data_IF_498619382978
#
_entry.id   IF_498619382978
#
_cell.length_a   1.000
_cell.length_b   1.000
_cell.length_c   1.000
_cell.angle_alpha   90.00
_cell.angle_beta   90.00
_cell.angle_gamma   90.00
#
_symmetry.space_group_name_H-M   'P 1'
#
loop_
_entity.id
_entity.type
_entity.pdbx_description
1 polymer ?
#
# COMPACT_ATOMS: atom_id res chain seq x y z
N UNK A 1 -14.63 -57.87 -24.98
CA UNK A 1 -14.43 -56.50 -25.76
C UNK A 1 -15.22 -55.59 -25.68
N UNK A 2 -15.38 -54.53 -24.88
CA UNK A 2 -13.91 -53.33 -24.53
C UNK A 2 -14.79 -53.16 -22.69
N UNK A 3 -14.42 -53.31 -21.69
CA UNK A 3 -14.41 -52.59 -20.39
C UNK A 3 -13.70 -50.97 -20.39
N UNK A 4 -14.60 -50.60 -20.69
CA UNK A 4 -13.73 -49.07 -20.66
C UNK A 4 -13.89 -48.33 -19.42
N UNK A 5 -12.81 -48.63 -19.07
CA UNK A 5 -12.67 -48.06 -17.72
C UNK A 5 -11.56 -46.91 -17.47
N UNK A 6 -12.12 -45.77 -18.01
CA UNK A 6 -12.15 -44.15 -17.71
C UNK A 6 -11.57 -43.88 -16.01
N UNK A 7 -10.01 -44.54 -15.61
CA UNK A 7 -9.48 -44.17 -14.65
C UNK A 7 -9.50 -42.69 -14.56
N UNK A 8 -9.82 -41.70 -13.75
CA UNK A 8 -9.66 -40.71 -12.55
C UNK A 8 -7.83 -40.87 -12.67
N UNK A 9 -7.60 -39.98 -13.45
CA UNK A 9 -5.86 -39.44 -13.05
C UNK A 9 -6.51 -37.66 -13.39
N UNK A 10 -6.83 -37.52 -11.91
CA UNK A 10 -7.20 -35.87 -11.39
C UNK A 10 -5.41 -35.68 -10.93
N UNK A 11 -4.82 -34.88 -11.67
CA UNK A 11 -3.40 -34.61 -10.93
C UNK A 11 -4.04 -33.86 -9.85
N UNK A 12 -3.09 -34.30 -8.64
CA UNK A 12 -2.93 -33.86 -7.52
C UNK A 12 -2.86 -32.10 -7.36
N UNK A 13 -1.79 -31.29 -8.40
CA UNK A 13 -1.68 -30.19 -8.97
C UNK A 13 -2.90 -28.99 -9.51
N UNK A 14 -3.95 -30.25 -10.01
CA UNK A 14 -5.23 -29.40 -10.07
C UNK A 14 -6.24 -28.55 -8.71
N UNK A 15 -5.89 -29.21 -7.61
CA UNK A 15 -6.34 -28.59 -6.63
C UNK A 15 -5.84 -27.49 -5.70
N UNK A 16 -4.95 -27.56 -5.50
CA UNK A 16 -3.46 -26.64 -4.93
C UNK A 16 -3.61 -25.32 -6.21
N UNK A 17 -3.61 -25.48 -7.05
CA UNK A 17 -3.18 -24.20 -8.34
C UNK A 17 -4.45 -23.63 -7.68
N UNK A 18 -5.78 -24.28 -8.27
CA UNK A 18 -7.37 -24.10 -7.99
C UNK A 18 -7.36 -23.20 -6.91
N UNK A 19 -6.96 -23.73 -5.50
CA UNK A 19 -7.02 -22.76 -4.55
C UNK A 19 -6.28 -21.33 -4.13
N UNK A 20 -4.79 -21.45 -5.12
CA UNK A 20 -4.25 -20.06 -4.61
C UNK A 20 -4.83 -19.39 -6.02
N UNK A 21 -5.43 -19.52 -7.23
CA UNK A 21 -6.33 -18.61 -8.23
C UNK A 21 -7.40 -18.39 -7.47
N UNK A 22 -8.07 -18.95 -6.88
CA UNK A 22 -9.18 -18.36 -5.85
C UNK A 22 -9.06 -17.55 -4.78
N UNK A 23 -8.11 -17.84 -4.01
CA UNK A 23 -6.95 -16.85 -3.40
C UNK A 23 -6.59 -15.21 -4.02
N UNK A 24 -6.34 -15.43 -4.99
CA UNK A 24 -6.27 -14.49 -5.71
C UNK A 24 -7.02 -13.99 -6.76
N UNK A 25 -7.60 -14.12 -6.89
CA UNK A 25 -9.17 -13.30 -7.18
C UNK A 25 -9.98 -12.91 -5.78
N UNK A 26 -10.23 -13.61 -4.84
CA UNK A 26 -10.49 -12.85 -3.54
C UNK A 26 -9.92 -11.43 -3.41
N UNK A 27 -8.58 -11.71 -3.08
CA UNK A 27 -7.13 -10.68 -2.42
C UNK A 27 -7.39 -9.30 -3.39
N UNK A 28 -7.78 -9.82 -5.06
CA UNK A 28 -7.96 -8.91 -5.84
C UNK A 28 -9.37 -8.09 -6.11
N UNK A 29 -10.41 -8.86 -5.47
CA UNK A 29 -11.50 -7.71 -5.29
C UNK A 29 -11.96 -7.71 -4.00
N UNK A 30 -10.57 -7.80 -2.68
CA UNK A 30 -10.89 -6.96 -1.43
C UNK A 30 -10.13 -5.72 -1.90
N UNK A 31 -8.85 -5.88 -2.25
CA UNK A 31 -7.85 -4.35 -2.81
C UNK A 31 -8.76 -3.59 -4.23
N UNK A 32 -9.36 -4.17 -4.43
CA UNK A 32 -10.52 -3.24 -5.49
C UNK A 32 -11.52 -2.40 -4.58
N UNK A 33 -12.38 -3.40 -3.59
CA UNK A 33 -13.21 -2.93 -2.69
C UNK A 33 -12.56 -1.57 -1.93
N UNK A 34 -11.39 -2.05 -1.22
CA UNK A 34 -10.79 -0.83 -0.42
C UNK A 34 -10.62 0.32 -1.02
N UNK A 35 -10.04 0.12 -2.44
CA UNK A 35 -10.07 1.52 -3.32
C UNK A 35 -10.84 2.06 -3.45
N UNK A 36 -12.83 1.36 -3.78
CA UNK A 36 -13.73 2.02 -4.22
C UNK A 36 -14.31 2.70 -2.96
N UNK A 37 -14.04 2.11 -1.57
CA UNK A 37 -14.34 2.52 -0.11
C UNK A 37 -13.81 3.84 0.21
N UNK A 38 -12.29 3.88 0.02
CA UNK A 38 -11.35 5.33 -0.24
C UNK A 38 -12.25 6.31 -1.28
N UNK A 39 -12.47 5.97 -2.18
CA UNK A 39 -13.13 7.03 -3.29
C UNK A 39 -14.61 7.12 -2.55
N UNK A 40 -15.67 6.75 -2.47
CA UNK A 40 -16.91 6.80 -1.96
C UNK A 40 -17.23 7.67 -0.46
N UNK A 41 -16.24 7.28 0.58
CA UNK A 41 -16.10 7.93 1.85
C UNK A 41 -15.56 9.48 1.67
N UNK A 42 -14.72 10.08 0.44
CA UNK A 42 -14.55 11.01 0.26
C UNK A 42 -15.48 11.73 -0.95
N UNK A 43 -16.48 11.52 -1.53
CA UNK A 43 -17.66 11.62 -2.44
C UNK A 43 -18.55 12.62 -0.76
N UNK A 44 -18.78 11.84 0.46
CA UNK A 44 -19.54 12.17 1.10
C UNK A 44 -19.07 13.59 1.81
N UNK A 45 -17.39 13.48 2.12
CA UNK A 45 -16.99 14.77 3.12
C UNK A 45 -16.67 16.12 1.76
N UNK A 46 -17.25 15.72 0.76
CA UNK A 46 -17.81 16.98 -0.28
C UNK A 46 -18.75 17.93 -0.44
N UNK A 47 -19.72 16.81 0.54
CA UNK A 47 -20.90 17.58 0.68
C UNK A 47 -21.25 18.00 1.62
N UNK A 48 -20.25 17.90 3.05
CA UNK A 48 -20.58 18.19 4.11
C UNK A 48 -19.39 19.87 4.46
N UNK A 49 -18.40 20.06 3.52
CA UNK A 49 -17.62 20.87 4.40
C UNK A 49 -18.36 21.93 3.74
N UNK A 50 -18.58 23.05 4.93
CA UNK A 50 -18.52 24.58 4.89
C UNK A 50 -17.27 25.12 4.68
N UNK A 51 -17.49 26.09 3.49
CA UNK A 51 -16.81 26.96 2.86
C UNK A 51 -15.89 28.11 3.93
N UNK A 52 -14.77 27.50 4.42
CA UNK A 52 -13.97 28.26 4.98
C UNK A 52 -13.59 29.52 3.85
N UNK A 53 -14.68 30.38 4.87
CA UNK A 53 -14.20 31.84 4.59
C UNK A 53 -12.65 32.15 4.97
N UNK A 54 -12.08 33.30 4.50
CA UNK A 54 -12.38 34.65 4.26
C UNK A 54 -11.39 35.01 2.80
N UNK A 55 -12.44 35.32 1.48
CA UNK A 55 -11.54 35.72 0.34
C UNK A 55 -12.06 34.75 -0.79
N UNK A 56 -13.25 35.62 -1.31
CA UNK A 56 -13.90 35.23 -2.49
C UNK A 56 -13.53 34.92 -3.67
N UNK A 57 -13.55 33.50 -3.75
CA UNK A 57 -13.42 32.32 -4.86
C UNK A 57 -14.23 31.49 -4.65
N UNK A 58 -15.31 31.07 -5.18
CA UNK A 58 -16.21 29.93 -5.45
C UNK A 58 -14.89 29.16 -6.21
N UNK A 59 -14.94 27.81 -5.99
CA UNK A 59 -14.48 26.85 -6.62
C UNK A 59 -14.74 27.10 -8.27
N UNK A 60 -13.90 27.53 -8.87
CA UNK A 60 -13.70 27.80 -10.22
C UNK A 60 -13.47 26.34 -11.22
N UNK A 61 -13.72 26.01 -12.36
CA UNK A 61 -13.36 25.16 -13.53
C UNK A 61 -11.67 26.03 -13.78
N UNK A 62 -10.85 25.38 -13.39
CA UNK A 62 -9.57 26.16 -14.30
C UNK A 62 -9.33 25.70 -15.56
N UNK A 63 -9.15 26.76 -16.04
CA UNK A 63 -8.94 26.57 -17.36
C UNK A 63 -7.40 26.11 -17.89
N UNK A 64 -6.75 25.94 -19.06
CA UNK A 64 -5.65 25.83 -19.26
C UNK A 64 -4.36 26.77 -19.19
N UNK A 65 -4.39 28.28 -19.29
CA UNK A 65 -3.95 29.08 -19.39
C UNK A 65 -3.92 29.65 -17.45
N UNK A 66 -5.09 29.31 -16.78
CA UNK A 66 -5.01 29.36 -14.85
C UNK A 66 -4.03 28.58 -14.70
N UNK A 67 -4.66 27.28 -14.64
CA UNK A 67 -3.38 26.25 -14.51
C UNK A 67 -2.22 26.53 -14.71
N UNK A 68 -1.68 26.69 -15.87
CA UNK A 68 -0.60 27.30 -15.93
C UNK A 68 0.39 28.57 -15.31
N UNK A 69 -0.59 29.56 -14.97
CA UNK A 69 -0.20 30.40 -13.92
C UNK A 69 0.02 30.18 -12.46
N UNK A 70 -0.81 29.45 -12.51
CA UNK A 70 -0.70 28.93 -11.18
C UNK A 70 0.33 28.14 -10.69
N UNK A 71 0.45 27.09 -11.76
CA UNK A 71 1.82 26.64 -11.71
C UNK A 71 2.71 27.58 -11.40
N UNK A 72 3.13 28.54 -12.63
CA UNK A 72 4.50 29.45 -12.70
C UNK A 72 4.56 29.83 -11.26
N UNK A 73 3.05 30.17 -10.88
CA UNK A 73 3.47 31.45 -9.34
C UNK A 73 3.66 30.37 -8.12
N UNK A 74 3.31 29.22 -8.20
CA UNK A 74 3.81 27.68 -7.26
C UNK A 74 5.22 27.97 -7.56
N UNK A 75 5.54 27.75 -8.93
CA UNK A 75 7.17 27.29 -9.18
C UNK A 75 7.85 28.38 -8.96
N UNK A 76 7.34 29.64 -8.57
CA UNK A 76 8.78 30.88 -9.28
C UNK A 76 8.58 32.12 -8.04
N UNK A 77 7.23 32.34 -7.84
CA UNK A 77 7.00 32.97 -6.57
C UNK A 77 7.92 33.43 -5.76
N UNK A 78 8.21 34.99 -5.63
CA UNK A 78 9.09 34.93 -4.68
C UNK A 78 9.02 35.13 -2.93
N UNK A 79 7.50 35.47 -2.88
CA UNK A 79 6.84 35.05 -1.78
C UNK A 79 6.19 34.09 -1.55
N UNK A 80 6.90 33.39 -0.01
CA UNK A 80 5.92 32.09 0.10
C UNK A 80 4.46 31.88 0.41
N UNK A 81 4.04 33.42 1.09
CA UNK A 81 2.56 33.38 0.98
C UNK A 81 1.87 33.33 -0.61
N UNK A 82 2.47 33.61 -1.45
CA UNK A 82 1.89 34.06 -3.03
C UNK A 82 2.06 32.52 -3.80
N UNK A 83 3.01 31.97 -3.09
CA UNK A 83 3.54 30.66 -4.01
C UNK A 83 2.12 29.55 -3.22
N UNK A 84 2.01 29.57 -1.41
CA UNK A 84 0.86 28.96 -0.91
C UNK A 84 -0.72 28.96 -1.73
N UNK A 85 -0.90 30.98 -1.76
CA UNK A 85 -2.25 31.02 -2.39
C UNK A 85 -2.05 29.90 -3.84
N UNK A 86 -0.72 29.82 -4.95
CA UNK A 86 -1.44 29.49 -5.98
C UNK A 86 -1.60 28.09 -6.00
N UNK A 87 -1.12 27.11 -4.70
CA UNK A 87 -1.07 25.74 -4.53
C UNK A 87 -2.51 25.58 -4.07
N UNK A 88 -3.04 26.18 -3.32
CA UNK A 88 -4.59 26.54 -2.86
C UNK A 88 -5.49 26.38 -3.84
N UNK A 89 -4.75 27.21 -4.55
CA UNK A 89 -6.07 27.59 -5.95
C UNK A 89 -5.70 26.32 -7.16
N UNK A 90 -5.01 25.83 -7.26
CA UNK A 90 -4.91 25.15 -7.70
C UNK A 90 -5.63 23.53 -7.06
N UNK A 91 -5.39 23.16 -5.76
CA UNK A 91 -5.87 22.33 -5.10
C UNK A 91 -7.81 22.61 -5.26
N UNK A 92 -8.20 23.56 -4.90
CA UNK A 92 -9.51 24.16 -5.17
C UNK A 92 -10.16 23.74 -6.58
N UNK A 93 -9.10 24.07 -7.94
CA UNK A 93 -9.28 23.67 -9.29
C UNK A 93 -9.46 22.57 -9.79
N UNK A 94 -8.63 21.71 -9.16
CA UNK A 94 -7.91 20.50 -9.15
C UNK A 94 -9.13 19.74 -8.28
N UNK A 95 -10.40 19.91 -7.33
CA UNK A 95 -11.56 19.46 -7.07
C UNK A 95 -12.58 18.80 -8.23
N UNK A 96 -12.28 19.78 -9.65
CA UNK A 96 -13.12 19.78 -10.79
C UNK A 96 -12.64 18.53 -11.61
N UNK A 97 -13.28 17.75 -12.03
CA UNK A 97 -13.13 16.59 -13.11
C UNK A 97 -13.00 17.16 -14.71
N UNK A 98 -13.09 18.45 -15.05
CA UNK A 98 -13.03 19.55 -15.98
C UNK A 98 -11.48 19.94 -15.80
N UNK A 99 -11.07 20.42 -14.64
CA UNK A 99 -9.76 20.85 -14.81
C UNK A 99 -8.83 19.71 -14.09
N UNK A 100 -9.41 18.58 -13.95
CA UNK A 100 -7.73 17.47 -13.48
C UNK A 100 -7.57 16.70 -14.67
N UNK A 101 -8.62 16.73 -15.93
CA UNK A 101 -8.27 16.36 -16.97
C UNK A 101 -7.13 17.50 -18.22
N UNK A 102 -8.09 18.50 -18.00
CA UNK A 102 -6.87 19.87 -18.17
C UNK A 102 -5.60 19.67 -17.79
N UNK A 103 -5.48 19.76 -16.64
CA UNK A 103 -4.17 19.75 -15.81
C UNK A 103 -3.17 18.07 -16.36
N UNK A 104 -3.73 16.81 -16.69
CA UNK A 104 -2.75 15.90 -16.30
C UNK A 104 -2.23 15.89 -18.06
N UNK A 105 -3.42 16.62 -19.34
CA UNK A 105 -3.08 16.82 -20.37
C UNK A 105 -1.74 18.70 -20.85
N UNK A 106 -1.72 19.04 -19.81
CA UNK A 106 -1.03 20.11 -19.87
C UNK A 106 0.71 19.18 -20.19
N UNK A 107 1.34 20.17 -21.37
CA UNK A 107 2.52 19.94 -21.46
C UNK A 107 3.65 19.86 -20.49
N UNK A 108 3.31 20.69 -19.59
CA UNK A 108 4.06 20.54 -18.07
C UNK A 108 3.98 19.16 -17.08
N UNK A 109 2.99 18.22 -17.24
CA UNK A 109 2.98 17.01 -17.26
C UNK A 109 3.32 15.91 -17.72
N UNK A 110 3.58 15.98 -18.91
CA UNK A 110 3.73 15.13 -20.03
C UNK A 110 5.33 15.26 -20.47
N UNK A 111 6.12 16.01 -19.69
CA UNK A 111 7.26 16.21 -20.17
C UNK A 111 8.07 15.13 -19.15
N UNK A 112 9.00 14.30 -19.25
CA UNK A 112 9.54 13.74 -18.61
C UNK A 112 10.25 13.99 -17.19
N UNK A 113 9.73 13.35 -15.74
CA UNK A 113 10.60 12.73 -14.65
C UNK A 113 10.43 14.04 -13.69
N UNK A 114 10.26 15.15 -14.01
CA UNK A 114 11.11 16.45 -13.14
C UNK A 114 9.67 17.44 -13.05
N UNK A 115 8.52 16.84 -13.40
CA UNK A 115 7.61 18.04 -13.43
C UNK A 115 6.40 18.10 -12.61
N UNK A 116 5.84 16.22 -12.42
CA UNK A 116 5.07 15.98 -11.36
C UNK A 116 6.29 15.77 -10.21
N UNK A 117 7.38 15.64 -10.54
CA UNK A 117 8.24 16.10 -9.48
C UNK A 117 8.28 17.49 -8.71
N UNK A 118 7.88 18.44 -9.84
CA UNK A 118 8.76 20.28 -9.96
C UNK A 118 6.81 20.82 -9.23
N UNK A 119 5.72 20.30 -9.13
CA UNK A 119 4.76 19.86 -8.30
C UNK A 119 5.56 19.88 -6.40
N UNK A 120 6.53 19.22 -6.61
CA UNK A 120 6.98 19.16 -5.57
C UNK A 120 7.91 19.55 -5.07
N UNK A 121 9.50 19.63 -6.04
CA UNK A 121 10.28 20.94 -5.74
C UNK A 121 10.77 21.56 -5.62
N UNK A 122 9.39 22.21 -5.58
CA UNK A 122 8.54 23.64 -4.62
C UNK A 122 9.11 23.34 -2.96
N UNK A 123 9.49 22.23 -3.09
CA UNK A 123 9.72 22.15 -1.13
C UNK A 123 10.90 21.67 -0.92
N UNK A 124 12.51 21.16 -2.18
CA UNK A 124 13.85 21.10 -1.41
C UNK A 124 14.67 21.94 -2.33
N UNK A 125 14.29 22.67 -3.27
CA UNK A 125 15.08 23.46 -4.02
C UNK A 125 15.63 25.16 -3.28
N UNK A 126 15.53 24.93 -1.90
CA UNK A 126 16.75 26.31 -1.48
C UNK A 126 18.57 25.29 -1.71
N UNK A 127 18.79 25.50 -3.13
CA UNK A 127 20.03 25.59 -3.71
C UNK A 127 20.90 24.51 -3.87
N UNK A 128 21.38 24.35 -5.37
CA UNK A 128 23.06 23.71 -5.58
C UNK A 128 23.71 23.62 -4.77
N UNK A 129 25.30 22.47 -5.01
CA UNK A 129 25.41 21.66 -4.98
C UNK A 129 27.09 22.28 -4.01
N UNK A 130 27.67 22.32 -2.80
CA UNK A 130 28.62 21.65 -2.06
C UNK A 130 28.75 21.50 -0.65
N UNK A 131 29.52 21.11 0.00
CA UNK A 131 29.67 20.95 1.43
C UNK A 131 28.59 20.41 2.43
N UNK A 132 28.93 19.08 2.40
CA UNK A 132 28.90 18.60 3.96
C UNK A 132 28.28 19.74 5.03
N UNK A 133 27.90 19.26 5.97
CA UNK A 133 27.85 20.09 7.59
C UNK A 133 27.32 21.28 7.63
N UNK A 134 26.32 21.57 8.03
CA UNK A 134 25.55 22.34 9.17
C UNK A 134 24.77 22.83 8.44
N UNK A 135 23.45 22.84 8.04
CA UNK A 135 22.23 23.50 8.15
C UNK A 135 20.87 22.96 8.90
N UNK A 136 21.15 23.18 10.01
CA UNK A 136 19.93 22.40 11.07
C UNK A 136 19.03 23.19 11.67
N UNK A 137 19.75 24.54 11.73
CA UNK A 137 19.77 26.01 12.81
C UNK A 137 18.63 26.55 12.34
N UNK A 138 17.44 26.62 11.22
CA UNK A 138 16.29 27.61 10.67
C UNK A 138 15.61 27.45 10.24
N UNK A 139 14.92 26.10 10.29
CA UNK A 139 13.70 26.11 9.73
C UNK A 139 12.01 26.36 10.43
N UNK A 140 11.95 27.11 10.10
CA UNK A 140 10.44 27.88 10.13
C UNK A 140 9.22 26.64 9.64
N UNK A 141 8.47 25.99 10.81
CA UNK A 141 7.26 25.74 10.27
C UNK A 141 6.97 24.69 9.22
N UNK A 142 6.39 23.53 9.90
CA UNK A 142 5.60 22.47 9.37
C UNK A 142 4.20 23.21 8.94
N UNK A 143 3.66 24.41 9.35
CA UNK A 143 2.56 24.59 8.40
C UNK A 143 2.27 24.28 6.79
N UNK A 144 3.55 24.81 6.12
CA UNK A 144 3.86 25.09 4.80
C UNK A 144 3.72 23.62 4.08
N UNK A 145 4.27 22.65 4.82
CA UNK A 145 4.95 21.25 4.03
C UNK A 145 3.21 20.82 4.23
N UNK A 146 2.60 21.15 5.26
CA UNK A 146 1.23 20.24 5.52
C UNK A 146 0.35 21.18 3.91
N UNK A 147 0.94 22.09 3.48
CA UNK A 147 -0.14 23.05 2.10
C UNK A 147 0.65 22.05 0.97
N UNK A 148 1.37 22.46 1.00
CA UNK A 148 2.63 21.70 -0.64
C UNK A 148 2.12 20.72 -0.69
N UNK A 149 2.09 19.19 0.36
CA UNK A 149 1.75 18.08 0.63
C UNK A 149 0.32 18.08 0.28
N UNK A 150 -0.29 18.67 1.05
CA UNK A 150 -2.03 18.71 0.88
C UNK A 150 -2.49 18.85 -0.12
N UNK A 151 -1.89 19.53 -1.34
CA UNK A 151 -1.95 20.51 -2.30
C UNK A 151 -2.46 19.21 -3.53
N UNK A 152 -1.70 18.68 -3.77
CA UNK A 152 -1.44 17.70 -4.63
C UNK A 152 -1.65 16.68 -4.59
N UNK A 153 -0.80 15.73 -3.99
CA UNK A 153 -1.47 14.87 -3.64
C UNK A 153 -2.61 13.79 -3.14
N UNK A 154 -3.44 14.82 -2.49
CA UNK A 154 -4.77 15.15 -2.46
C UNK A 154 -5.30 15.18 -3.24
N UNK A 155 -4.90 15.57 -4.22
CA UNK A 155 -5.16 16.40 -5.69
C UNK A 155 -5.49 15.22 -6.63
N UNK A 156 -4.18 14.33 -6.51
CA UNK A 156 -4.31 12.81 -7.09
C UNK A 156 -4.74 12.01 -6.57
N UNK A 157 -5.13 11.93 -5.35
CA UNK A 157 -5.95 11.13 -4.59
C UNK A 157 -7.62 11.68 -4.79
N UNK A 158 -7.84 12.76 -5.69
CA UNK A 158 -9.08 12.91 -5.96
C UNK A 158 -9.21 13.46 -7.21
N UNK A 159 -8.40 13.05 -8.31
CA UNK A 159 -8.22 12.28 -9.55
C UNK A 159 -9.30 11.15 -9.97
N UNK A 160 -10.94 11.65 -10.23
CA UNK A 160 -11.64 11.02 -10.73
C UNK A 160 -11.21 11.05 -12.24
N UNK A 161 -9.95 11.11 -12.97
CA UNK A 161 -9.64 10.81 -13.91
C UNK A 161 -8.79 9.53 -14.09
N UNK A 162 -8.98 8.90 -15.30
CA UNK A 162 -8.01 7.87 -15.84
C UNK A 162 -6.60 7.66 -14.51
N UNK A 163 -7.56 6.66 -14.24
CA UNK A 163 -5.65 6.09 -13.72
C UNK A 163 -4.92 5.42 -14.41
N UNK A 164 -5.26 4.63 -15.88
CA UNK A 164 -4.67 4.64 -16.87
C UNK A 164 -3.69 5.68 -17.58
N UNK A 165 -4.18 6.82 -17.90
CA UNK A 165 -3.76 8.13 -18.19
C UNK A 165 -2.60 7.80 -17.11
N UNK A 166 -2.84 8.18 -15.61
CA UNK A 166 -1.63 8.81 -14.55
C UNK A 166 -0.68 7.20 -14.91
N UNK A 167 -0.71 6.06 -14.90
CA UNK A 167 -0.16 5.15 -14.92
C UNK A 167 0.93 5.26 -16.10
N UNK A 168 0.45 5.64 -17.77
CA UNK A 168 0.94 5.60 -19.11
C UNK A 168 2.28 6.83 -18.47
N UNK A 169 1.73 7.83 -18.08
CA UNK A 169 2.57 9.20 -17.93
C UNK A 169 3.30 9.11 -17.00
N UNK A 170 4.13 7.29 -16.02
CA UNK A 170 5.19 7.64 -14.80
C UNK A 170 4.87 7.74 -13.96
N UNK A 171 3.55 7.67 -13.04
CA UNK A 171 3.23 8.59 -11.82
C UNK A 171 3.79 7.25 -10.87
N UNK A 172 3.17 6.05 -11.57
CA UNK A 172 3.84 4.76 -10.32
C UNK A 172 5.55 5.23 -10.24
N UNK A 173 6.34 5.00 -11.14
CA UNK A 173 7.65 5.41 -10.79
C UNK A 173 7.99 6.85 -10.03
N UNK A 174 7.32 8.10 -10.34
CA UNK A 174 7.21 9.29 -9.74
C UNK A 174 6.97 9.28 -8.09
N UNK A 175 6.32 8.22 -7.85
CA UNK A 175 5.64 8.48 -6.59
C UNK A 175 6.10 7.50 -6.06
N UNK A 176 7.25 5.97 -6.28
CA UNK A 176 7.94 5.65 -6.13
C UNK A 176 9.38 6.31 -5.44
N UNK A 177 9.65 6.80 -6.21
CA UNK A 177 11.04 8.05 -6.12
C UNK A 177 10.82 8.53 -5.04
N UNK A 178 9.14 9.46 -4.55
CA UNK A 178 9.32 10.38 -3.85
C UNK A 178 9.05 9.52 -2.26
N UNK A 179 8.72 8.15 -2.19
CA UNK A 179 8.43 7.15 -1.08
C UNK A 179 10.06 7.06 -0.60
N UNK A 180 10.88 6.90 -1.40
CA UNK A 180 12.36 6.90 -0.88
C UNK A 180 12.75 8.04 -0.24
N UNK A 181 12.86 9.40 -0.95
CA UNK A 181 13.11 10.36 -0.22
C UNK A 181 12.05 10.92 0.68
N UNK A 182 11.36 10.20 0.99
CA UNK A 182 9.88 10.77 2.26
C UNK A 182 10.95 9.40 3.49
N UNK A 183 11.10 8.27 2.77
CA UNK A 183 12.05 8.11 4.68
C UNK A 183 13.28 7.89 4.63
N UNK A 184 14.07 8.91 3.15
CA UNK A 184 15.04 8.95 4.01
C UNK A 184 15.00 10.68 4.81
N UNK A 185 13.95 11.45 4.35
CA UNK A 185 13.81 12.52 5.29
C UNK A 185 12.97 12.35 6.78
N UNK A 186 12.41 11.22 7.10
CA UNK A 186 11.87 10.80 8.21
C UNK A 186 13.18 10.48 8.78
N UNK A 187 14.22 9.55 8.67
CA UNK A 187 15.42 9.10 8.93
C UNK A 187 16.35 10.15 9.49
N UNK A 188 15.94 11.32 9.22
CA UNK A 188 16.91 12.88 9.27
C UNK A 188 16.55 13.65 10.08
N UNK A 189 15.02 13.38 10.87
CA UNK A 189 13.99 14.48 11.01
C UNK A 189 13.32 13.47 12.21
N UNK A 190 13.11 13.98 13.49
CA UNK A 190 11.96 13.85 14.28
C UNK A 190 10.90 14.37 13.74
N UNK A 191 10.12 15.38 12.94
CA UNK A 191 9.42 16.44 12.92
C UNK A 191 8.05 16.05 12.90
N UNK A 192 6.90 16.67 13.27
CA UNK A 192 5.75 16.11 13.36
C UNK A 192 5.06 16.93 11.81
N UNK A 193 4.62 15.75 11.66
CA UNK A 193 3.89 16.17 9.81
C UNK A 193 4.24 15.45 8.75
N UNK A 194 5.59 14.74 8.88
CA UNK A 194 5.58 13.81 7.80
C UNK A 194 4.58 12.99 7.74
N UNK A 195 4.01 13.00 8.32
CA UNK A 195 2.53 11.94 8.31
C UNK A 195 1.74 12.36 7.37
N UNK A 196 1.42 13.61 7.43
CA UNK A 196 0.37 14.21 6.26
C UNK A 196 0.83 14.17 5.04
N UNK A 197 2.29 13.79 4.60
CA UNK A 197 2.71 13.78 3.61
C UNK A 197 2.89 12.25 3.06
N UNK A 198 3.31 11.82 3.73
CA UNK A 198 3.80 10.15 3.37
C UNK A 198 2.44 9.19 3.11
N UNK A 199 1.07 9.59 3.92
CA UNK A 199 -0.45 9.11 3.72
C UNK A 199 -0.89 9.35 2.65
N UNK A 200 -1.35 10.70 1.68
CA UNK A 200 -1.31 10.71 0.78
C UNK A 200 -0.11 9.86 -0.64
N UNK A 201 0.83 9.94 -0.32
CA UNK A 201 1.68 9.27 -1.09
C UNK A 201 1.36 7.82 -1.15
N UNK A 202 1.48 7.33 -0.30
CA UNK A 202 0.88 5.59 0.02
C UNK A 202 -0.24 5.24 -0.53
N UNK A 203 -1.26 6.01 -0.37
CA UNK A 203 -3.07 5.71 -0.64
C UNK A 203 -2.77 6.17 -2.60
N UNK A 204 -2.27 7.22 -2.62
CA UNK A 204 -2.36 7.42 -4.65
C UNK A 204 -1.40 5.89 -5.25
N UNK A 205 0.08 5.91 -4.75
CA UNK A 205 0.64 4.32 -5.47
C UNK A 205 -0.57 2.87 -5.04
N UNK A 206 -1.11 2.88 -3.95
CA UNK A 206 -1.83 2.12 -3.55
C UNK A 206 -2.95 1.71 -4.86
N UNK A 207 -3.34 3.12 -4.85
CA UNK A 207 -4.77 2.95 -5.85
C UNK A 207 -4.60 2.94 -7.53
N UNK A 208 -3.25 3.40 -7.43
CA UNK A 208 -2.61 3.15 -9.14
C UNK A 208 -2.60 1.91 -9.22
N UNK A 209 -1.05 0.81 -8.12
CA UNK A 209 -1.28 -0.55 -8.70
C UNK A 209 -2.82 -1.28 -8.21
N UNK A 210 -3.64 -0.90 -7.55
CA UNK A 210 -4.94 -1.71 -7.93
C UNK A 210 -5.59 -1.68 -8.97
N UNK A 211 -5.22 -0.64 -9.92
CA UNK A 211 -6.01 0.06 -11.00
C UNK A 211 -5.07 -1.20 -12.12
N UNK A 212 -3.63 -0.80 -11.64
CA UNK A 212 -2.60 -1.60 -12.84
C UNK A 212 -2.62 -2.92 -13.36
N UNK A 213 -3.04 -3.48 -11.86
CA UNK A 213 -3.35 -5.12 -12.11
C UNK A 213 -4.47 -6.06 -12.98
N UNK A 214 -5.60 -4.59 -13.39
CA UNK A 214 -6.53 -5.31 -13.85
C UNK A 214 -6.60 -4.56 -15.09
N UNK A 215 -6.16 -3.99 -15.69
CA UNK A 215 -5.83 -3.11 -16.93
C UNK A 215 -5.08 -3.36 -17.82
N UNK A 216 -5.43 -3.27 -18.78
CA UNK A 216 -4.25 -3.63 -20.14
C UNK A 216 -3.33 -2.70 -20.60
N UNK A 217 -2.48 -2.15 -19.52
CA UNK A 217 -1.20 -1.34 -19.50
C UNK A 217 -0.46 -2.68 -19.30
N UNK A 218 0.44 -2.31 -20.67
CA UNK A 218 1.46 -3.12 -20.55
C UNK A 218 2.35 -3.18 -19.64
N UNK A 219 3.07 -4.69 -19.78
CA UNK A 219 4.35 -4.79 -18.17
C UNK A 219 5.43 -3.68 -18.22
N UNK A 220 5.35 -2.94 -19.14
CA UNK A 220 6.23 -1.49 -19.21
C UNK A 220 6.26 -1.03 -17.91
N UNK A 221 5.34 -0.86 -17.73
CA UNK A 221 4.56 0.41 -17.11
C UNK A 221 4.00 0.29 -15.03
N UNK A 222 4.90 -1.00 -14.98
CA UNK A 222 4.99 -1.35 -13.80
C UNK A 222 5.98 -0.78 -12.79
N UNK A 223 5.69 -0.61 -11.49
CA UNK A 223 7.46 -0.32 -10.38
C UNK A 223 7.68 -1.33 -10.40
N UNK A 224 8.85 -1.03 -10.56
CA UNK A 224 10.17 -2.18 -10.56
C UNK A 224 11.14 -2.02 -9.72
N UNK A 225 11.00 -0.79 -8.88
CA UNK A 225 12.29 -0.47 -7.78
C UNK A 225 11.62 -0.96 -6.59
N UNK A 226 12.82 -2.09 -5.83
CA UNK A 226 12.47 -3.06 -4.97
C UNK A 226 12.70 -2.25 -3.65
N UNK A 227 13.30 -0.86 -4.14
CA UNK A 227 14.09 0.09 -2.50
C UNK A 227 12.63 0.64 -2.05
N UNK A 228 11.71 0.49 -2.59
CA UNK A 228 10.40 0.61 -2.22
C UNK A 228 9.97 0.00 -0.65
N UNK A 229 10.40 -1.49 -0.76
CA UNK A 229 10.10 -2.04 0.31
C UNK A 229 10.92 -1.73 1.67
N UNK A 230 12.26 -1.47 1.14
CA UNK A 230 13.06 -0.67 2.25
C UNK A 230 12.45 0.25 2.86
N UNK A 231 11.97 1.78 1.69
CA UNK A 231 11.34 2.79 2.24
C UNK A 231 10.05 2.86 2.96
N UNK A 232 9.21 1.67 2.47
CA UNK A 232 7.87 1.44 3.37
C UNK A 232 8.20 0.80 5.00
N UNK A 233 8.91 0.20 4.84
CA UNK A 233 9.44 -0.50 6.17
C UNK A 233 9.64 0.75 7.17
N UNK A 234 10.82 1.40 6.56
CA UNK A 234 11.17 2.75 7.37
C UNK A 234 9.87 3.92 7.50
N UNK A 235 9.04 4.36 7.14
CA UNK A 235 7.62 4.54 7.07
C UNK A 235 6.91 3.69 8.34
N UNK A 236 6.65 2.64 7.92
CA UNK A 236 5.84 1.70 8.86
C UNK A 236 6.42 1.98 10.27
N UNK A 237 7.86 1.78 10.71
CA UNK A 237 8.33 2.41 11.92
C UNK A 237 7.96 3.39 12.53
N UNK A 238 8.08 4.56 11.33
CA UNK A 238 7.81 6.00 12.09
C UNK A 238 6.13 5.98 12.40
N UNK A 239 5.80 5.89 11.12
CA UNK A 239 4.27 5.72 11.81
C UNK A 239 3.77 4.77 13.16
N UNK A 240 4.81 3.66 13.34
CA UNK A 240 4.28 3.03 14.75
C UNK A 240 5.12 3.95 16.02
N UNK A 241 5.76 4.71 15.54
CA UNK A 241 6.13 5.69 16.83
C UNK A 241 5.44 7.02 17.19
N UNK A 242 5.35 7.41 16.08
CA UNK A 242 4.30 8.61 15.82
C UNK A 242 2.45 8.67 15.57
N UNK A 243 2.17 7.69 14.72
CA UNK A 243 0.75 7.77 14.10
C UNK A 243 0.44 6.71 13.61
N UNK A 244 0.30 5.58 14.58
CA UNK A 244 0.31 3.94 14.37
C UNK A 244 -1.50 3.96 13.57
N UNK A 245 -2.60 4.54 13.71
CA UNK A 245 -3.68 4.72 12.65
C UNK A 245 -3.27 5.26 11.35
N UNK A 246 -1.85 5.11 10.96
CA UNK A 246 -1.75 5.21 9.09
C UNK A 246 -1.07 3.96 8.57
N UNK A 247 -0.92 2.94 9.81
CA UNK A 247 -0.17 2.04 9.35
C UNK A 247 -0.75 1.28 8.40
N UNK A 248 -1.71 0.98 8.57
CA UNK A 248 -3.00 0.73 7.30
C UNK A 248 -2.77 0.79 6.17
N UNK A 249 -2.75 1.61 6.04
CA UNK A 249 -2.21 2.47 4.61
C UNK A 249 -0.72 2.14 3.85
N UNK A 250 0.19 1.80 4.74
CA UNK A 250 1.97 1.75 4.31
C UNK A 250 1.76 -0.17 3.73
N UNK A 251 0.82 -1.32 4.56
CA UNK A 251 0.57 -2.23 4.76
C UNK A 251 -0.37 -2.62 3.66
N UNK A 252 -1.33 -1.58 3.55
CA UNK A 252 -2.00 -1.72 2.00
C UNK A 252 -0.97 -1.98 0.51
N UNK A 253 -0.90 -0.70 1.02
CA UNK A 253 0.59 -0.64 -0.41
C UNK A 253 1.35 -1.62 -0.47
N UNK A 254 2.15 -2.49 0.53
CA UNK A 254 2.98 -3.89 0.51
C UNK A 254 2.31 -4.92 -0.34
N UNK A 255 0.66 -4.84 0.42
CA UNK A 255 -0.34 -6.00 0.28
C UNK A 255 -0.12 -5.99 -1.35
N UNK A 256 -0.38 -4.96 -1.83
CA UNK A 256 -0.29 -4.65 -3.52
C UNK A 256 0.90 -4.93 -4.18
N UNK A 257 2.06 -4.48 -3.58
CA UNK A 257 3.46 -4.91 -4.13
C UNK A 257 3.98 -6.52 -3.77
N UNK A 258 3.59 -7.25 -3.34
CA UNK A 258 3.60 -8.49 -3.06
C UNK A 258 2.81 -9.31 -3.57
N UNK A 259 1.04 -8.82 -4.24
CA UNK A 259 0.43 -9.88 -4.47
C UNK A 259 0.89 -10.60 -5.69
N UNK A 260 1.67 -10.46 -6.87
CA UNK A 260 2.05 -10.97 -7.69
C UNK A 260 3.12 -10.64 -8.58
N UNK A 261 4.00 -10.46 -7.51
CA UNK A 261 5.19 -9.93 -7.89
C UNK A 261 6.86 -10.29 -6.57
N UNK A 262 7.00 -11.94 -7.98
CA UNK A 262 8.26 -12.52 -6.69
C UNK A 262 9.19 -11.82 -6.26
N UNK A 263 9.56 -10.41 -7.04
CA UNK A 263 10.79 -9.62 -6.53
C UNK A 263 10.79 -9.15 -5.19
N UNK A 264 9.31 -8.63 -5.26
CA UNK A 264 8.77 -7.68 -3.91
C UNK A 264 9.12 -8.57 -2.95
N UNK A 265 8.09 -9.70 -2.93
CA UNK A 265 8.82 -10.89 -1.51
C UNK A 265 9.53 -11.42 -1.14
N UNK A 266 10.47 -11.30 -2.78
CA UNK A 266 12.26 -11.89 -2.59
C UNK A 266 13.30 -10.50 -1.81
N UNK A 267 12.44 -9.20 -1.78
CA UNK A 267 13.31 -8.34 -1.52
C UNK A 267 12.74 -7.75 -0.10
N UNK A 268 11.44 -8.60 0.34
CA UNK A 268 11.25 -8.68 2.09
C UNK A 268 11.81 -9.53 2.46
N UNK A 269 12.00 -10.83 1.93
CA UNK A 269 12.39 -11.82 2.49
C UNK A 269 14.50 -11.64 2.90
N UNK A 270 14.90 -10.90 1.58
CA UNK A 270 16.34 -10.82 1.45
C UNK A 270 16.63 -9.71 2.62
N UNK A 271 15.87 -8.56 2.64
CA UNK A 271 15.98 -7.65 4.11
C UNK A 271 15.29 -8.04 5.34
N UNK A 272 15.35 -9.01 5.86
CA UNK A 272 15.03 -9.80 7.10
C UNK A 272 13.79 -9.00 7.83
N UNK A 273 12.63 -8.63 6.52
CA UNK A 273 11.50 -8.12 7.84
C UNK A 273 10.13 -8.63 7.79
N UNK A 274 10.36 -10.31 8.00
CA UNK A 274 9.55 -11.11 8.55
C UNK A 274 8.99 -10.99 9.70
N UNK A 275 10.36 -10.76 10.67
CA UNK A 275 10.09 -10.49 12.66
C UNK A 275 9.44 -8.77 12.39
N UNK A 276 10.16 -7.46 11.75
CA UNK A 276 9.12 -6.60 11.68
C UNK A 276 7.87 -6.39 11.43
N UNK A 277 7.25 -7.53 10.58
CA UNK A 277 6.18 -7.55 10.34
C UNK A 277 5.69 -8.15 11.24
N UNK A 278 5.68 -9.07 11.74
CA UNK A 278 5.09 -10.14 13.22
C UNK A 278 5.12 -9.04 14.46
N UNK A 279 5.52 -7.85 14.40
CA UNK A 279 6.14 -7.33 15.67
C UNK A 279 4.52 -6.03 15.43
N UNK A 280 3.92 -5.80 14.48
CA UNK A 280 3.06 -5.36 14.01
C UNK A 280 1.37 -6.35 14.16
N UNK A 281 1.29 -6.90 14.14
CA UNK A 281 0.26 -8.25 14.67
C UNK A 281 -0.18 -7.39 15.85
N UNK A 282 -0.26 -7.25 17.31
CA UNK A 282 -0.78 -6.81 18.30
C UNK A 282 -1.26 -5.10 18.22
N UNK A 283 -1.12 -4.22 17.16
CA UNK A 283 -1.20 -2.88 17.13
C UNK A 283 -2.92 -3.39 16.93
N UNK A 284 -3.26 -4.02 16.26
CA UNK A 284 -4.89 -3.57 15.70
C UNK A 284 -4.90 -4.59 14.54
N UNK A 285 -6.53 -5.44 14.77
CA UNK A 285 -6.92 -5.77 14.00
C UNK A 285 -6.54 -5.96 12.51
N UNK A 286 -6.88 -4.63 12.04
CA UNK A 286 -6.82 -4.38 10.51
C UNK A 286 -5.29 -4.40 10.61
N UNK A 287 -4.58 -4.45 10.96
CA UNK A 287 -3.20 -4.22 10.37
C UNK A 287 -2.44 -5.67 10.68
N UNK A 288 -3.25 -6.34 12.23
CA UNK A 288 -3.02 -7.77 12.03
C UNK A 288 -3.38 -8.77 10.56
N UNK A 289 -4.61 -8.01 10.00
CA UNK A 289 -5.00 -9.12 8.67
C UNK A 289 -4.45 -8.50 7.72
N UNK A 290 -4.07 -7.08 7.69
CA UNK A 290 -2.80 -6.51 6.31
C UNK A 290 -1.58 -7.42 6.48
N UNK A 291 -0.89 -7.58 7.74
CA UNK A 291 0.21 -8.73 7.76
C UNK A 291 0.20 -9.71 7.04
N UNK A 292 -0.84 -10.46 7.68
CA UNK A 292 -1.28 -12.08 7.63
C UNK A 292 -1.27 -11.92 6.12
N UNK A 293 -2.22 -10.88 5.27
CA UNK A 293 -2.33 -10.75 3.79
C UNK A 293 -1.06 -11.19 3.30
N UNK A 294 -0.14 -10.10 3.57
CA UNK A 294 1.07 -10.02 3.06
C UNK A 294 2.16 -11.12 3.61
N UNK A 295 1.89 -11.69 4.19
CA UNK A 295 2.28 -13.27 4.55
C UNK A 295 2.41 -13.93 3.61
N UNK A 296 0.36 -14.07 3.66
CA UNK A 296 0.44 -15.25 2.60
C UNK A 296 0.36 -14.88 1.20
N UNK A 297 0.56 -13.84 0.91
CA UNK A 297 1.20 -13.86 -0.36
C UNK A 297 2.16 -13.65 -0.77
N UNK A 298 3.49 -14.21 0.26
CA UNK A 298 4.69 -14.63 0.42
C UNK A 298 4.85 -15.93 0.26
N UNK A 299 4.04 -16.62 1.23
CA UNK A 299 3.66 -18.07 1.24
C UNK A 299 3.45 -18.72 -0.35
N UNK A 300 2.31 -17.74 -0.79
CA UNK A 300 1.54 -18.51 -1.94
C UNK A 300 2.48 -18.62 -3.01
N UNK A 301 3.84 -18.07 -3.14
CA UNK A 301 4.81 -18.38 -3.90
C UNK A 301 5.47 -19.57 -4.39
N UNK A 302 5.28 -20.11 -3.17
CA UNK A 302 5.92 -21.36 -3.49
C UNK A 302 7.27 -21.79 -2.13
N UNK A 303 7.42 -23.39 -2.24
CA UNK A 303 8.36 -23.76 -1.43
C UNK A 303 9.46 -23.00 -0.33
N UNK A 304 9.65 -22.02 -1.53
CA UNK A 304 11.29 -21.97 -1.86
C UNK A 304 11.50 -20.35 -0.55
N UNK A 305 9.92 -19.97 -0.70
CA UNK A 305 9.65 -18.79 -0.04
C UNK A 305 9.07 -19.12 1.64
N UNK A 306 8.61 -20.58 1.35
CA UNK A 306 7.96 -21.16 2.53
C UNK A 306 9.23 -21.44 3.32
N UNK A 307 10.17 -22.08 2.66
CA UNK A 307 11.55 -22.13 3.60
C UNK A 307 12.31 -20.98 4.59
N UNK A 308 12.03 -19.82 3.85
CA UNK A 308 12.24 -18.66 4.63
C UNK A 308 11.61 -18.15 5.81
N UNK A 309 10.38 -18.20 5.49
CA UNK A 309 8.97 -18.03 6.76
C UNK A 309 9.21 -18.90 7.34
N UNK A 310 9.81 -20.07 7.14
CA UNK A 310 10.00 -21.33 8.69
C UNK A 310 11.05 -22.60 8.06
N UNK A 311 12.06 -22.44 9.27
CA UNK A 311 11.58 -22.36 10.77
C UNK A 311 12.27 -20.41 10.75
N UNK A 312 11.44 -20.71 12.21
CA UNK A 312 11.85 -18.89 12.43
C UNK A 312 10.76 -18.25 13.34
N UNK A 313 10.03 -17.67 13.42
CA UNK A 313 8.87 -16.98 14.66
C UNK A 313 7.68 -17.00 14.12
N UNK A 314 7.11 -16.99 12.85
CA UNK A 314 6.53 -17.13 12.57
C UNK A 314 5.07 -18.09 12.77
N UNK A 315 5.28 -19.40 13.26
CA UNK A 315 4.71 -20.42 14.16
C UNK A 315 4.34 -20.13 15.33
N UNK A 316 5.22 -19.67 16.16
CA UNK A 316 4.58 -18.87 17.05
C UNK A 316 3.98 -17.51 17.19
N UNK A 317 3.89 -16.96 16.08
CA UNK A 317 3.14 -15.99 16.31
C UNK A 317 2.05 -16.24 15.38
N UNK A 318 1.96 -17.15 14.98
CA UNK A 318 0.49 -17.61 14.30
C UNK A 318 -0.84 -18.26 15.72
N UNK A 319 0.51 -19.14 16.40
CA UNK A 319 -0.37 -19.79 17.31
C UNK A 319 -1.06 -18.34 18.23
N UNK A 320 -0.32 -17.46 18.61
CA UNK A 320 -0.73 -16.59 19.54
C UNK A 320 -2.28 -15.84 18.64
N UNK A 321 -1.72 -15.30 17.31
CA UNK A 321 -2.92 -14.61 16.74
C UNK A 321 -4.27 -15.92 16.39
N UNK A 322 -4.27 -17.24 16.76
CA UNK A 322 -5.13 -18.14 16.87
C UNK A 322 -6.21 -17.78 18.47
N UNK A 323 -5.43 -17.36 19.07
CA UNK A 323 -6.06 -17.14 20.34
C UNK A 323 -7.16 -15.40 20.29
N UNK A 324 -7.19 -14.70 19.29
CA UNK A 324 -7.77 -13.82 18.99
C UNK A 324 -9.00 -13.93 18.99
N UNK A 325 -10.00 -13.49 19.42
CA UNK A 325 -11.49 -13.47 19.10
C UNK A 325 -12.02 -12.53 17.67
N UNK A 326 -10.78 -11.90 16.48
CA UNK A 326 -11.24 -10.88 15.58
C UNK A 326 -10.87 -12.51 14.63
N UNK A 327 -12.50 -13.02 13.77
CA UNK A 327 -12.88 -14.19 12.65
C UNK A 327 -12.38 -13.60 11.74
N UNK A 328 -11.84 -12.36 11.09
CA UNK A 328 -10.93 -11.73 10.33
C UNK A 328 -9.12 -12.26 10.30
N UNK A 329 -8.66 -11.76 11.42
CA UNK A 329 -7.63 -12.42 11.77
C UNK A 329 -7.25 -13.50 11.86
N UNK A 330 -8.11 -14.32 12.51
CA UNK A 330 -8.16 -15.83 12.43
C UNK A 330 -8.06 -16.68 11.56
N UNK A 331 -8.76 -15.96 10.48
CA UNK A 331 -9.19 -16.73 9.51
C UNK A 331 -8.20 -16.44 8.56
N UNK A 332 -7.43 -15.12 8.40
CA UNK A 332 -5.96 -15.40 7.86
C UNK A 332 -5.10 -15.94 8.10
N UNK A 333 -4.43 -15.71 9.68
CA UNK A 333 -3.90 -16.86 9.95
C UNK A 333 -4.26 -18.36 10.13
N UNK A 334 -5.33 -18.88 9.13
CA UNK A 334 -5.62 -20.40 9.12
C UNK A 334 -5.56 -20.41 7.75
N UNK A 335 -5.25 -18.89 7.01
CA UNK A 335 -4.93 -19.42 5.47
C UNK A 335 -3.24 -19.46 5.47
N UNK A 336 -2.57 -18.77 6.38
CA UNK A 336 -1.19 -18.63 6.42
C UNK A 336 -0.69 -20.17 6.76
N UNK A 337 -1.17 -20.54 7.79
CA UNK A 337 -0.98 -21.96 8.31
C UNK A 337 -1.25 -22.98 7.16
N UNK A 338 -2.18 -23.00 6.60
CA UNK A 338 -2.63 -24.02 5.19
C UNK A 338 -1.52 -23.83 4.42
N UNK A 339 -1.29 -22.77 3.48
CA UNK A 339 -0.16 -23.11 2.78
C UNK A 339 1.34 -22.91 3.20
N UNK A 340 1.44 -22.60 4.78
CA UNK A 340 2.78 -23.78 5.13
C UNK A 340 2.87 -24.79 5.67
N UNK A 341 1.80 -25.76 6.06
CA UNK A 341 1.70 -26.74 5.84
C UNK A 341 1.48 -27.50 4.00
N UNK A 342 0.89 -26.87 3.46
CA UNK A 342 1.22 -27.57 2.39
C UNK A 342 2.51 -27.52 1.29
N UNK A 343 3.46 -26.51 2.37
CA UNK A 343 5.05 -26.57 1.32
C UNK A 343 5.78 -27.00 2.49
N UNK A 344 6.16 -26.95 3.78
CA UNK A 344 6.90 -27.43 4.49
C UNK A 344 5.83 -28.33 5.26
N UNK A 345 5.59 -29.48 4.93
CA UNK A 345 4.81 -30.38 6.43
C UNK A 345 5.21 -30.77 7.79
N UNK A 346 6.45 -30.15 7.82
CA UNK A 346 7.42 -30.83 8.95
C UNK A 346 7.19 -29.69 10.30
N UNK A 347 6.18 -28.33 9.89
CA UNK A 347 5.63 -27.09 10.08
C UNK A 347 4.06 -27.33 11.26
N UNK A 348 3.65 -28.77 10.42
CA UNK A 348 2.51 -28.99 10.72
C UNK A 348 2.98 -30.01 12.03
N UNK A 349 3.56 -30.89 11.91
CA UNK A 349 4.15 -31.65 13.43
C UNK A 349 4.73 -30.16 14.02
N UNK A 350 5.44 -29.70 13.76
CA UNK A 350 5.86 -28.66 15.09
C UNK A 350 4.90 -28.03 15.67
N UNK A 351 3.74 -27.48 14.93
CA UNK A 351 2.46 -26.94 14.92
C UNK A 351 1.64 -27.59 16.25
N UNK A 352 2.25 -29.04 15.99
CA UNK A 352 0.90 -30.42 17.06
C UNK A 352 1.76 -29.99 18.35
N UNK A 353 3.12 -30.38 18.17
CA UNK A 353 3.58 -29.97 19.61
C UNK A 353 3.96 -29.11 20.48
N UNK A 354 3.40 -27.57 19.80
CA UNK A 354 3.04 -26.56 20.34
C UNK A 354 1.64 -26.43 20.67
N UNK A 355 0.78 -27.52 21.00
CA UNK A 355 -0.61 -27.20 21.52
C UNK A 355 -1.21 -26.57 20.13
N UNK A 356 -0.96 -26.65 18.96
CA UNK A 356 -1.99 -26.29 17.83
C UNK A 356 -3.40 -26.60 17.73
N UNK A 357 -3.30 -27.98 17.97
CA UNK A 357 -4.73 -28.66 18.03
C UNK A 357 -5.89 -28.03 18.62
N UNK A 358 -5.34 -27.72 20.33
CA UNK A 358 -6.42 -26.90 21.20
C UNK A 358 -6.63 -25.60 20.75
N UNK A 359 -5.83 -25.03 19.78
CA UNK A 359 -5.45 -23.46 19.50
C UNK A 359 -6.60 -23.60 18.39
N UNK A 360 -7.04 -24.72 17.50
CA UNK A 360 -8.10 -24.49 16.66
C UNK A 360 -9.26 -24.99 17.11
N UNK A 361 -9.69 -25.82 18.10
CA UNK A 361 -11.02 -26.26 18.72
C UNK A 361 -11.54 -25.08 19.38
N UNK A 362 -11.17 -23.80 19.70
CA UNK A 362 -11.63 -22.88 20.09
C UNK A 362 -12.47 -21.99 18.95
N UNK A 363 -12.47 -22.48 17.53
CA UNK A 363 -12.77 -21.96 16.69
C UNK A 363 -13.72 -22.70 15.42
N UNK A 364 -14.07 -24.02 16.18
CA UNK A 364 -14.66 -24.77 15.52
C UNK A 364 -16.05 -24.43 15.78
N UNK A 365 -16.83 -24.34 16.43
CA UNK A 365 -18.23 -23.32 16.28
C UNK A 365 -18.29 -22.24 15.45
N UNK A 366 -17.18 -21.91 14.82
CA UNK A 366 -17.50 -20.12 13.76
C UNK A 366 -17.67 -20.61 12.92
N UNK A 367 -19.45 -20.42 12.57
CA UNK A 367 -19.52 -20.91 10.68
C UNK A 367 -18.44 -20.92 10.03
N UNK A 368 -17.92 -19.53 9.83
CA UNK A 368 -17.00 -18.74 9.04
C UNK A 368 -15.85 -19.48 8.65
N UNK A 369 -15.52 -20.31 9.86
CA UNK A 369 -13.86 -20.41 9.89
C UNK A 369 -14.24 -22.15 10.00
N UNK A 370 -15.13 -22.75 9.84
CA UNK A 370 -15.42 -24.37 10.40
C UNK A 370 -14.96 -24.92 9.04
N UNK A 371 -15.29 -24.53 8.17
CA UNK A 371 -14.25 -25.55 6.96
C UNK A 371 -12.90 -25.42 6.77
N UNK A 372 -12.65 -24.20 7.17
CA UNK A 372 -10.73 -23.78 6.93
C UNK A 372 -10.02 -24.68 8.39
N UNK A 373 -10.83 -24.79 9.84
CA UNK A 373 -10.37 -25.53 10.81
C UNK A 373 -10.29 -27.25 10.78
N UNK A 374 -11.40 -27.00 10.16
CA UNK A 374 -11.48 -28.61 10.09
C UNK A 374 -10.45 -29.33 8.57
N UNK A 375 -10.15 -28.10 7.57
CA UNK A 375 -9.13 -28.88 6.75
C UNK A 375 -7.84 -28.59 7.42
N UNK A 376 -7.46 -27.91 8.68
CA UNK A 376 -6.22 -27.99 9.06
C UNK A 376 -5.51 -28.72 9.80
N UNK A 377 -6.96 -29.08 10.85
CA UNK A 377 -7.01 -30.42 11.30
C UNK A 377 -6.53 -32.03 10.79
N UNK A 378 -7.36 -31.91 9.70
CA UNK A 378 -7.04 -32.90 8.87
C UNK A 378 -5.12 -32.86 8.62
N UNK A 379 -5.19 -31.57 8.03
CA UNK A 379 -3.77 -32.04 7.39
C UNK A 379 -2.61 -31.76 8.52
N UNK A 380 -2.97 -31.43 9.60
CA UNK A 380 -2.20 -31.13 10.66
C UNK A 380 -2.14 -33.01 11.20
N UNK A 381 -3.25 -33.34 11.58
CA UNK A 381 -3.14 -35.13 12.13
C UNK A 381 -2.66 -36.21 10.81
N UNK A 382 -2.53 -35.64 9.44
CA UNK A 382 -2.35 -36.56 8.60
C UNK A 382 -1.17 -36.71 7.89
N UNK A 383 -0.48 -35.15 7.82
CA UNK A 383 0.43 -34.88 6.73
C UNK A 383 1.82 -35.03 7.77
#
# INVERSE_FOLDING_TARGET
MWLRRRGCLRPAGCGVEELRRRRREREAALRKARREQQLISKRLLRDDAPEEGEGGCVAVILGQAEIQQFLQLAQRGTEEKERERALVSLRRGLQHPETQQTFIWHPAFCGSYSQLCFCWQLCPRLHSPTTHAATVATWPKAELWGCCGVCLVPSLHHLQVNNALLITHGALSTLGLLLLDLAGAVQRTEDAGLELLACPVLRCLSNLLTEAAVGAVGEQMQLRDERVVAALFILLQFFLQKQPSLLPEGLWLLNNLTANSPSFCTSLLSLDLIEPLLQLLPVSNVVSVLVLTVLCNVAEKGPAYCQHLWPGPLLCSLLGTLAFSDTEVVGQSLELLQLLFLYRPEAAQAFLQQSGLQALERHEKEAQLQDRVHALQQTALHG
#
